data_IF_384600340160
#
_entry.id   IF_384600340160
#
_cell.length_a   1.000
_cell.length_b   1.000
_cell.length_c   1.000
_cell.angle_alpha   90.00
_cell.angle_beta   90.00
_cell.angle_gamma   90.00
#
_symmetry.space_group_name_H-M   'P 1'
#
loop_
_entity.id
_entity.type
_entity.pdbx_description
1 polymer ?
#
# COMPACT_ATOMS: atom_id res chain seq x y z
N UNK A 1 -24.01 10.01 -5.22
CA UNK A 1 -23.82 8.98 -5.09
C UNK A 1 -22.89 8.25 -4.01
N UNK A 2 -23.41 7.34 -3.70
CA UNK A 2 -22.30 6.47 -2.66
C UNK A 2 -21.22 5.89 -3.44
N UNK A 3 -20.00 6.72 -3.48
CA UNK A 3 -18.80 5.72 -3.26
C UNK A 3 -18.76 5.03 -2.07
N UNK A 4 -19.15 3.52 -2.23
CA UNK A 4 -18.94 2.63 -1.40
C UNK A 4 -17.39 1.89 -1.25
N UNK A 5 -16.55 2.25 0.10
CA UNK A 5 -14.92 1.88 0.23
C UNK A 5 -14.56 0.64 -0.93
N UNK A 6 -15.37 -0.14 -1.58
CA UNK A 6 -15.10 -0.86 -1.98
C UNK A 6 -14.50 -1.03 -3.93
N UNK A 7 -14.91 0.05 -3.97
CA UNK A 7 -14.38 0.71 -5.58
C UNK A 7 -13.18 1.30 -5.29
N UNK A 8 -12.85 1.22 -4.13
CA UNK A 8 -11.16 2.06 -3.87
C UNK A 8 -10.50 0.78 -3.99
N UNK A 9 -10.47 0.00 -3.42
CA UNK A 9 -10.23 -1.70 -3.32
C UNK A 9 -10.05 -2.30 -4.55
N UNK A 10 -11.12 -2.00 -5.39
CA UNK A 10 -11.10 -2.87 -6.85
C UNK A 10 -9.82 -2.40 -7.38
N UNK A 11 -9.57 -1.18 -7.70
CA UNK A 11 -8.38 -0.62 -8.80
C UNK A 11 -7.48 -1.29 -8.55
N UNK A 12 -6.71 -1.71 -7.08
CA UNK A 12 -5.37 -2.47 -7.05
C UNK A 12 -5.39 -3.80 -7.10
N UNK A 13 -6.64 -4.23 -6.98
CA UNK A 13 -7.09 -5.80 -7.19
C UNK A 13 -6.87 -6.15 -8.84
N UNK A 14 -7.69 -5.35 -9.46
CA UNK A 14 -7.77 -5.52 -11.09
C UNK A 14 -6.38 -5.36 -11.55
N UNK A 15 -5.57 -4.07 -11.03
CA UNK A 15 -4.09 -4.16 -11.35
C UNK A 15 -3.00 -4.95 -11.42
N UNK A 16 -3.27 -6.02 -10.04
CA UNK A 16 -3.04 -7.22 -9.60
C UNK A 16 -2.78 -8.13 -10.43
N UNK A 17 -4.12 -8.47 -11.09
CA UNK A 17 -4.55 -9.37 -12.02
C UNK A 17 -5.98 -10.67 -10.78
N UNK A 18 -6.02 -9.56 -9.65
CA UNK A 18 -6.70 -10.23 -8.74
C UNK A 18 -8.57 -10.58 -9.34
N UNK A 19 -9.02 -11.55 -8.94
CA UNK A 19 -10.60 -11.65 -10.06
C UNK A 19 -11.48 -10.90 -8.92
N UNK A 20 -12.52 -10.28 -9.68
CA UNK A 20 -13.23 -9.28 -8.86
C UNK A 20 -14.11 -10.38 -7.16
N UNK A 21 -14.47 -11.44 -7.46
CA UNK A 21 -14.98 -12.39 -6.58
C UNK A 21 -13.99 -12.41 -5.42
N UNK A 22 -12.46 -12.39 -5.53
CA UNK A 22 -11.36 -12.03 -4.34
C UNK A 22 -11.17 -10.76 -3.37
N UNK A 23 -11.34 -9.86 -4.02
CA UNK A 23 -10.68 -8.54 -3.55
C UNK A 23 -11.18 -8.08 -2.40
N UNK A 24 -12.07 -8.51 -1.89
CA UNK A 24 -12.83 -8.84 0.00
C UNK A 24 -11.51 -9.71 0.82
N UNK A 25 -10.16 -10.36 -0.36
CA UNK A 25 -9.71 -11.40 0.39
C UNK A 25 -8.62 -9.97 0.66
N UNK A 26 -8.51 -8.85 0.04
CA UNK A 26 -7.05 -7.64 -0.17
C UNK A 26 -7.16 -6.90 0.76
N UNK A 27 -8.85 -6.60 1.09
CA UNK A 27 -9.25 -5.65 2.10
C UNK A 27 -9.09 -6.63 3.15
N UNK A 28 -9.07 -7.62 3.64
CA UNK A 28 -9.33 -8.35 4.74
C UNK A 28 -7.74 -8.17 5.13
N UNK A 29 -6.69 -9.19 4.30
CA UNK A 29 -5.52 -9.30 4.60
C UNK A 29 -4.46 -7.95 4.93
N UNK A 30 -5.00 -6.72 3.57
CA UNK A 30 -4.50 -5.67 4.30
C UNK A 30 -4.71 -4.73 5.92
N UNK A 31 -6.50 -5.02 6.44
CA UNK A 31 -6.10 -4.55 7.40
C UNK A 31 -6.04 -5.41 8.68
N UNK A 32 -5.75 -6.78 8.37
CA UNK A 32 -5.30 -7.66 9.26
C UNK A 32 -3.53 -7.73 9.66
N UNK A 33 -3.07 -7.29 8.26
CA UNK A 33 -1.82 -6.85 8.12
C UNK A 33 -1.33 -5.37 9.06
N UNK A 34 -2.00 -4.26 9.03
CA UNK A 34 -1.14 -3.14 9.07
C UNK A 34 -1.82 -3.18 10.71
N UNK A 35 -3.10 -3.46 10.94
CA UNK A 35 -3.99 -3.28 12.38
C UNK A 35 -4.35 -4.26 12.63
N UNK A 36 -3.63 -5.30 13.17
CA UNK A 36 -4.11 -6.34 13.96
C UNK A 36 -4.37 -6.76 15.03
N UNK A 37 -3.61 -5.80 15.88
CA UNK A 37 -4.46 -5.27 17.11
C UNK A 37 -6.10 -5.03 17.36
N UNK A 38 -6.38 -4.32 16.50
CA UNK A 38 -7.67 -3.62 15.91
C UNK A 38 -8.85 -4.66 16.28
N UNK A 39 -9.78 -4.70 17.17
CA UNK A 39 -10.78 -5.90 17.39
C UNK A 39 -11.40 -6.32 16.20
N UNK A 40 -11.85 -5.53 15.35
CA UNK A 40 -12.77 -5.51 14.45
C UNK A 40 -11.73 -6.06 13.49
N UNK A 41 -10.75 -5.97 13.34
CA UNK A 41 -9.61 -7.03 12.30
C UNK A 41 -8.79 -8.10 13.23
N UNK A 42 -8.75 -8.06 14.43
CA UNK A 42 -8.50 -9.35 15.41
C UNK A 42 -8.91 -10.74 14.77
N UNK A 43 -7.97 -11.62 14.11
CA UNK A 43 -8.88 -12.98 14.08
C UNK A 43 -7.75 -13.76 14.95
N UNK A 44 -8.14 -14.33 15.86
CA UNK A 44 -7.30 -14.70 16.84
C UNK A 44 -7.62 -14.58 18.28
N UNK A 45 -6.36 -15.25 19.04
CA UNK A 45 -6.65 -14.96 20.48
C UNK A 45 -5.32 -13.92 20.45
N UNK A 46 -4.31 -13.73 19.67
CA UNK A 46 -3.05 -12.80 19.65
C UNK A 46 -2.75 -11.70 18.02
N UNK A 47 -1.94 -10.81 18.36
CA UNK A 47 -1.52 -10.02 17.50
C UNK A 47 -0.80 -10.81 16.14
N UNK A 48 -0.07 -12.10 16.66
CA UNK A 48 0.85 -12.51 16.23
C UNK A 48 0.26 -13.86 15.39
N UNK A 49 -0.94 -14.21 15.66
CA UNK A 49 -1.53 -14.86 15.14
C UNK A 49 -2.69 -14.31 14.30
N UNK A 50 -3.01 -13.22 14.73
CA UNK A 50 -3.68 -12.57 13.03
C UNK A 50 -2.96 -12.47 12.18
N UNK A 51 -1.51 -11.39 12.53
CA UNK A 51 -0.19 -11.70 11.32
C UNK A 51 -0.34 -12.86 10.73
N UNK A 52 0.09 -14.16 11.05
CA UNK A 52 0.77 -15.47 10.32
C UNK A 52 -0.60 -15.91 9.85
N UNK A 53 -2.03 -15.86 9.99
CA UNK A 53 -2.89 -16.43 9.23
C UNK A 53 -2.82 -15.30 8.48
N UNK A 54 -2.69 -14.19 8.05
CA UNK A 54 -3.11 -13.54 6.81
C UNK A 54 -1.83 -13.46 5.77
N UNK A 55 -0.71 -13.63 6.46
CA UNK A 55 0.27 -13.94 5.57
C UNK A 55 0.20 -15.62 5.00
N UNK A 56 0.04 -16.20 5.59
CA UNK A 56 -0.25 -18.10 5.30
C UNK A 56 -1.27 -17.33 4.44
N UNK A 57 -2.24 -16.81 4.53
CA UNK A 57 -3.12 -17.10 3.12
C UNK A 57 -3.10 -16.87 2.20
N UNK A 58 -2.55 -14.91 2.41
CA UNK A 58 -2.20 -14.07 1.08
C UNK A 58 -0.72 -15.37 0.21
N UNK A 59 -0.10 -15.58 0.83
CA UNK A 59 1.22 -16.35 0.40
C UNK A 59 0.41 -17.78 -0.89
N UNK A 60 -0.24 -18.24 0.28
CA UNK A 60 -1.16 -19.40 -1.01
C UNK A 60 -1.83 -18.94 -1.86
N UNK A 61 -2.48 -18.20 -1.78
CA UNK A 61 -3.57 -17.29 -2.78
C UNK A 61 -2.61 -17.14 -3.87
N UNK A 62 -1.61 -16.26 -3.64
CA UNK A 62 -0.40 -15.62 -4.48
C UNK A 62 0.15 -17.00 -5.19
N UNK A 63 0.76 -17.77 -4.88
CA UNK A 63 1.29 -18.75 -4.90
C UNK A 63 0.54 -19.61 -6.13
N UNK A 64 -0.93 -19.99 -6.05
CA UNK A 64 -1.82 -20.16 -6.73
C UNK A 64 -1.65 -19.90 -8.04
N UNK A 65 -1.96 -18.35 -7.73
CA UNK A 65 -2.54 -17.27 -8.89
C UNK A 65 -0.91 -16.92 -9.76
N UNK A 66 0.00 -17.35 -9.05
CA UNK A 66 1.34 -17.08 -9.80
C UNK A 66 1.65 -18.37 -10.57
N UNK A 67 1.18 -19.31 -10.34
CA UNK A 67 1.28 -21.08 -10.90
C UNK A 67 0.28 -20.67 -12.16
N UNK A 68 -1.04 -20.19 -11.74
CA UNK A 68 -1.91 -20.35 -13.09
C UNK A 68 -0.94 -18.90 -13.77
N UNK A 69 -0.89 -18.40 -13.94
CA UNK A 69 -0.37 -16.49 -14.77
C UNK A 69 1.01 -17.90 -15.62
N UNK A 70 1.93 -18.25 -14.69
CA UNK A 70 3.43 -18.69 -15.71
C UNK A 70 2.57 -19.66 -16.62
N UNK A 71 1.76 -20.50 -16.46
CA UNK A 71 0.84 -21.33 -17.81
C UNK A 71 0.05 -20.46 -18.51
N UNK A 72 -0.51 -19.05 -18.05
CA UNK A 72 -1.18 -18.23 -18.90
C UNK A 72 -1.10 -17.20 -18.82
N UNK A 73 0.18 -16.56 -18.87
CA UNK A 73 -0.08 -14.61 -18.77
C UNK A 73 -0.66 -14.35 -19.60
N UNK A 74 -1.24 -12.88 -18.30
CA UNK A 74 -2.16 -11.94 -18.55
C UNK A 74 -1.91 -10.41 -18.25
N UNK A 75 -2.25 -9.48 -19.32
CA UNK A 75 -1.45 -8.07 -18.92
C UNK A 75 -1.53 -7.49 -16.87
N UNK A 76 -1.47 -8.01 -16.50
CA UNK A 76 -1.48 -7.91 -14.57
C UNK A 76 -0.29 -7.77 -14.01
N UNK A 77 0.16 -7.44 -12.84
CA UNK A 77 1.02 -7.07 -12.30
C UNK A 77 1.87 -8.36 -11.79
N UNK A 78 0.92 -9.88 -11.61
CA UNK A 78 1.26 -11.11 -11.35
C UNK A 78 1.73 -11.84 -11.95
N UNK A 79 1.63 -11.44 -13.45
CA UNK A 79 2.46 -12.29 -14.36
C UNK A 79 3.41 -11.68 -14.76
N UNK A 80 3.42 -9.82 -14.86
CA UNK A 80 4.72 -9.33 -14.89
C UNK A 80 5.89 -9.56 -13.59
N UNK A 81 5.69 -9.84 -12.45
CA UNK A 81 6.19 -9.70 -11.53
C UNK A 81 7.06 -11.45 -11.48
N UNK A 82 5.91 -12.28 -11.32
CA UNK A 82 5.82 -13.76 -11.92
C UNK A 82 7.33 -13.92 -13.24
N UNK A 83 7.26 -13.24 -13.97
CA UNK A 83 7.94 -13.71 -14.97
C UNK A 83 10.04 -13.03 -14.73
N UNK A 84 9.87 -11.83 -13.95
CA UNK A 84 10.75 -11.14 -13.28
C UNK A 84 12.05 -11.85 -12.85
N UNK A 85 12.99 -11.36 -13.97
CA UNK A 85 14.72 -11.90 -13.07
C UNK A 85 15.32 -11.03 -12.56
N UNK A 86 15.89 -11.68 -11.15
CA UNK A 86 17.21 -10.77 -10.42
C UNK A 86 17.97 -11.20 -10.73
N UNK A 87 19.44 -10.68 -11.40
CA UNK A 87 20.84 -10.90 -11.96
C UNK A 87 20.49 -12.35 -12.71
N UNK A 88 19.53 -12.35 -13.71
CA UNK A 88 19.50 -13.58 -14.94
C UNK A 88 18.79 -14.84 -14.03
N UNK A 89 18.52 -14.51 -12.72
CA UNK A 89 17.73 -15.48 -12.20
C UNK A 89 16.05 -15.70 -11.75
N UNK A 90 14.89 -16.65 -11.30
CA UNK A 90 14.36 -16.09 -11.34
C UNK A 90 14.21 -15.74 -9.90
N UNK A 91 13.22 -15.00 -9.29
CA UNK A 91 12.85 -14.63 -8.04
C UNK A 91 12.62 -15.68 -6.99
N UNK A 92 13.28 -16.00 -6.05
CA UNK A 92 12.64 -16.91 -5.10
C UNK A 92 11.38 -16.16 -4.58
N UNK A 93 11.49 -18.09 -4.28
CA UNK A 93 9.43 -17.82 -3.92
C UNK A 93 9.35 -16.95 -2.51
N UNK A 94 9.99 -17.24 -1.81
CA UNK A 94 9.82 -16.26 -0.54
C UNK A 94 9.78 -15.08 -0.93
N UNK A 95 10.54 -14.44 -1.98
CA UNK A 95 10.77 -12.91 -2.08
C UNK A 95 9.55 -12.67 -2.98
N UNK A 96 9.21 -13.34 -3.85
CA UNK A 96 8.21 -13.35 -4.60
C UNK A 96 6.85 -12.63 -4.13
N UNK A 97 6.92 -13.62 -2.92
CA UNK A 97 5.51 -13.62 -2.21
C UNK A 97 5.45 -12.93 -1.12
N UNK A 98 6.28 -12.09 -0.88
CA UNK A 98 7.10 -11.24 -0.09
C UNK A 98 6.55 -9.57 -0.81
N UNK A 99 6.94 -10.03 -2.35
CA UNK A 99 6.82 -8.64 -3.08
C UNK A 99 5.23 -8.24 -3.22
N UNK A 100 4.39 -9.39 -3.62
CA UNK A 100 3.26 -9.23 -3.65
C UNK A 100 2.35 -9.14 -2.22
N UNK A 101 2.89 -9.18 -1.13
CA UNK A 101 2.56 -8.69 0.70
C UNK A 101 2.93 -7.34 0.10
N UNK A 102 3.89 -6.59 -0.25
CA UNK A 102 4.19 -5.24 -0.28
C UNK A 102 2.99 -4.73 -1.41
N UNK A 103 3.04 -5.37 -2.24
CA UNK A 103 1.97 -4.74 -3.27
C UNK A 103 0.61 -4.68 -2.84
N UNK A 104 -0.08 -5.56 -2.43
CA UNK A 104 -1.37 -5.81 -1.91
C UNK A 104 -1.09 -4.53 0.05
N UNK A 105 -0.60 -4.46 0.18
CA UNK A 105 -0.70 -4.00 1.76
C UNK A 105 -0.35 -2.16 1.23
N UNK A 106 0.86 -1.89 0.80
CA UNK A 106 1.19 -1.00 0.14
C UNK A 106 0.06 -0.01 -1.14
N UNK A 107 -0.42 -0.76 -1.35
CA UNK A 107 -1.34 0.02 -2.38
C UNK A 107 -2.75 0.13 -1.84
N UNK A 108 -3.17 -0.82 -0.89
CA UNK A 108 -4.38 -0.46 -0.69
C UNK A 108 -5.09 0.68 0.33
N UNK A 109 -4.09 0.44 1.71
CA UNK A 109 -4.66 1.72 2.73
C UNK A 109 -4.22 2.93 2.33
N UNK A 110 -3.29 3.55 1.92
CA UNK A 110 -2.25 4.46 1.71
C UNK A 110 -3.43 5.31 0.24
N UNK A 111 -3.67 4.55 -0.79
CA UNK A 111 -4.64 5.17 -1.66
C UNK A 111 -5.81 5.46 -0.94
N UNK A 112 -6.49 4.27 -0.11
CA UNK A 112 -7.67 4.71 0.43
C UNK A 112 -7.77 6.23 1.08
N UNK A 113 -6.76 6.28 1.92
CA UNK A 113 -6.45 7.31 2.53
C UNK A 113 -6.42 8.70 2.24
N UNK A 114 -5.60 8.68 1.36
CA UNK A 114 -5.20 9.84 0.06
C UNK A 114 -6.53 9.88 -0.48
N UNK A 115 -7.37 9.22 -0.74
CA UNK A 115 -8.62 9.10 -1.50
C UNK A 115 -9.63 10.35 -0.60
N UNK A 116 -9.71 9.65 0.52
CA UNK A 116 -10.64 10.16 1.36
C UNK A 116 -10.22 11.59 1.98
N UNK A 117 -9.32 11.46 2.58
CA UNK A 117 -8.70 12.85 3.23
C UNK A 117 -8.16 13.69 1.82
N UNK A 118 -8.05 13.97 0.73
CA UNK A 118 -8.51 14.47 -0.39
C UNK A 118 -10.13 14.74 -0.81
N UNK A 119 -10.73 14.38 -0.56
CA UNK A 119 -12.37 14.53 -0.81
C UNK A 119 -13.08 15.37 0.64
N UNK A 120 -12.30 15.01 1.45
CA UNK A 120 -12.21 15.90 2.72
C UNK A 120 -12.05 17.26 2.61
N UNK A 121 -10.41 17.20 1.77
CA UNK A 121 -10.09 18.88 1.75
C UNK A 121 -10.61 19.28 0.67
N UNK A 122 -11.80 18.84 -0.08
CA UNK A 122 -12.71 19.03 -1.32
C UNK A 122 -13.98 19.61 -0.31
N UNK A 123 -13.68 19.21 0.01
CA UNK A 123 -15.19 19.27 0.40
C UNK A 123 -15.21 20.72 1.64
N UNK A 124 -14.26 20.66 2.34
CA UNK A 124 -13.56 22.16 3.17
C UNK A 124 -12.96 23.32 1.97
N UNK A 125 -12.96 22.88 1.29
CA UNK A 125 -12.27 23.94 0.03
C UNK A 125 -13.23 24.18 -1.30
N UNK A 126 -14.74 23.92 -1.26
CA UNK A 126 -15.06 23.82 -2.21
C UNK A 126 -14.67 24.78 -4.08
N UNK A 127 -13.93 25.87 -3.59
CA UNK A 127 -13.35 26.31 -4.81
C UNK A 127 -12.47 26.36 -5.44
N UNK A 128 -11.43 24.98 -4.62
CA UNK A 128 -10.31 24.03 -5.31
C UNK A 128 -10.80 22.75 -6.30
N UNK A 129 -12.40 22.60 -5.32
CA UNK A 129 -12.96 21.44 -6.26
C UNK A 129 -13.77 22.15 -7.87
N UNK A 130 -14.10 23.43 -7.42
CA UNK A 130 -14.66 23.80 -8.66
C UNK A 130 -13.68 24.18 -9.64
N UNK A 131 -12.12 25.08 -9.27
CA UNK A 131 -11.34 25.04 -10.12
C UNK A 131 -10.71 23.83 -10.88
N UNK A 132 -10.62 22.61 -10.17
CA UNK A 132 -10.41 21.16 -10.67
C UNK A 132 -11.01 20.72 -11.88
N UNK A 133 -12.56 20.67 -11.24
CA UNK A 133 -13.62 20.50 -12.67
C UNK A 133 -13.62 21.30 -13.73
N UNK A 134 -13.39 22.32 -13.70
CA UNK A 134 -13.43 23.47 -14.68
C UNK A 134 -11.90 23.47 -15.38
N UNK A 135 -11.18 22.54 -14.77
CA UNK A 135 -9.69 22.20 -15.67
C UNK A 135 -9.41 21.09 -15.78
N UNK A 136 -9.13 20.26 -16.45
CA UNK A 136 -8.35 18.75 -16.24
C UNK A 136 -6.99 18.88 -16.18
N UNK A 137 -6.04 20.01 -16.47
CA UNK A 137 -4.72 19.98 -16.94
C UNK A 137 -4.33 20.54 -15.21
N UNK A 138 -5.09 20.64 -14.27
CA UNK A 138 -5.15 20.33 -13.04
C UNK A 138 -5.17 19.50 -12.28
N UNK A 139 -5.04 18.31 -12.52
CA UNK A 139 -5.17 17.15 -12.32
C UNK A 139 -3.86 16.73 -11.44
N UNK A 140 -2.78 16.67 -12.31
CA UNK A 140 -1.66 16.05 -11.86
C UNK A 140 -0.78 16.96 -10.53
N UNK A 141 -1.47 18.15 -10.84
CA UNK A 141 -1.19 18.83 -9.63
C UNK A 141 -1.63 18.96 -8.23
N UNK A 142 -3.17 18.89 -8.66
CA UNK A 142 -3.96 18.51 -7.64
C UNK A 142 -3.76 17.24 -6.88
N UNK A 143 -3.03 15.71 -7.68
CA UNK A 143 -2.71 14.64 -6.80
C UNK A 143 -1.52 14.94 -5.53
N UNK A 144 -0.53 15.71 -6.48
CA UNK A 144 0.69 15.90 -5.76
C UNK A 144 -0.03 16.07 -4.31
N UNK A 145 -0.88 17.71 -4.09
CA UNK A 145 -1.45 18.59 -3.19
C UNK A 145 -2.00 17.60 -2.28
N UNK A 146 -2.67 16.22 -2.86
CA UNK A 146 -3.79 15.62 -1.89
C UNK A 146 -2.35 14.87 -0.86
N UNK A 147 -1.83 14.04 -1.91
CA UNK A 147 -0.73 13.61 -0.89
C UNK A 147 -0.23 14.07 0.05
N UNK A 148 0.64 15.43 -0.47
CA UNK A 148 1.07 16.40 0.67
C UNK A 148 0.18 17.11 1.34
N UNK A 149 -1.07 17.33 1.46
CA UNK A 149 -1.85 17.38 2.18
C UNK A 149 -2.28 16.56 3.49
N UNK A 150 -2.72 15.46 2.91
CA UNK A 150 -3.77 14.31 3.45
C UNK A 150 -2.14 13.66 4.47
N UNK A 151 -1.03 13.49 3.66
CA UNK A 151 0.08 12.32 4.05
C UNK A 151 -0.34 11.27 4.44
N UNK A 152 -0.66 10.27 3.57
CA UNK A 152 -1.10 9.23 3.91
C UNK A 152 -0.45 8.02 4.80
N UNK A 153 0.68 8.51 4.40
CA UNK A 153 2.17 8.11 5.27
C UNK A 153 2.42 8.85 6.22
N UNK A 154 2.17 8.22 7.68
CA UNK A 154 2.46 9.92 8.59
C UNK A 154 4.27 9.21 8.63
N UNK A 155 4.53 8.25 8.80
CA UNK A 155 6.08 7.86 9.30
C UNK A 155 6.34 6.92 8.74
N UNK A 156 8.00 6.74 8.56
CA UNK A 156 8.97 5.81 8.35
C UNK A 156 10.01 5.71 8.79
N UNK A 157 10.48 4.71 9.53
CA UNK A 157 11.83 4.66 10.12
C UNK A 157 13.19 4.05 9.30
N UNK A 158 13.91 4.50 10.03
CA UNK A 158 15.56 3.80 9.07
C UNK A 158 16.50 3.79 10.13
N UNK A 159 17.04 3.30 9.55
CA UNK A 159 18.01 2.59 10.35
C UNK A 159 19.87 3.17 10.17
N UNK A 160 19.99 3.68 11.00
CA UNK A 160 21.89 3.97 10.41
C UNK A 160 22.93 3.12 10.16
N UNK A 161 22.86 3.30 8.74
CA UNK A 161 24.35 1.92 8.63
C UNK A 161 25.59 2.10 8.28
N UNK A 162 25.48 3.62 9.10
CA UNK A 162 27.13 4.55 9.61
C UNK A 162 26.46 5.19 10.67
N UNK A 163 27.73 5.98 11.10
CA UNK A 163 27.64 7.30 12.20
C UNK A 163 27.41 8.03 11.00
N UNK A 164 26.86 9.44 11.36
CA UNK A 164 26.17 10.46 10.88
C UNK A 164 25.90 11.65 11.71
N UNK A 165 25.63 12.60 11.20
CA UNK A 165 25.70 13.46 11.60
C UNK A 165 24.49 14.33 11.33
N UNK A 166 23.35 14.55 11.81
CA UNK A 166 22.13 15.92 11.11
C UNK A 166 21.70 16.92 11.96
N UNK A 167 22.19 17.98 11.58
CA UNK A 167 22.17 19.36 11.92
C UNK A 167 22.72 19.94 13.55
N UNK A 168 23.70 18.65 13.96
CA UNK A 168 24.36 18.83 15.03
C UNK A 168 24.33 17.63 15.98
N UNK A 169 23.19 17.32 15.87
CA UNK A 169 22.56 15.90 16.07
C UNK A 169 23.73 14.54 16.07
N UNK A 170 24.46 13.73 16.69
CA UNK A 170 25.19 12.69 16.60
C UNK A 170 23.98 11.29 16.43
N UNK A 171 24.45 10.68 15.32
CA UNK A 171 23.39 9.21 14.96
C UNK A 171 24.67 8.14 14.89
N UNK A 172 24.49 7.19 15.39
CA UNK A 172 25.49 6.10 15.76
C UNK A 172 25.06 5.03 15.24
N UNK A 173 25.76 4.58 14.25
CA UNK A 173 25.07 2.77 13.46
C UNK A 173 24.14 2.15 14.65
N UNK A 174 23.30 2.10 13.83
CA UNK A 174 22.35 0.89 14.32
C UNK A 174 21.27 1.89 14.82
N UNK A 175 21.66 2.88 15.17
CA UNK A 175 20.11 4.37 15.61
C UNK A 175 18.91 4.04 14.55
N UNK A 176 17.84 3.84 15.30
CA UNK A 176 16.53 4.11 14.65
C UNK A 176 16.20 5.57 14.10
N UNK A 177 16.03 6.23 13.51
CA UNK A 177 15.85 7.48 12.71
C UNK A 177 14.32 7.19 12.00
N UNK A 178 13.61 7.96 13.08
CA UNK A 178 12.27 7.89 12.06
C UNK A 178 11.77 9.59 11.91
N UNK A 179 11.22 9.33 9.90
CA UNK A 179 11.32 10.02 9.30
C UNK A 179 9.39 11.01 9.33
N UNK A 180 9.58 11.95 10.57
CA UNK A 180 8.17 12.37 10.69
C UNK A 180 7.42 12.86 9.29
N UNK A 181 6.71 12.81 8.54
CA UNK A 181 6.54 13.51 6.71
C UNK A 181 5.73 14.43 6.99
N UNK A 182 4.49 14.66 8.13
CA UNK A 182 3.53 15.76 8.22
C UNK A 182 4.63 16.79 8.56
N UNK A 183 5.75 16.77 9.35
CA UNK A 183 6.11 17.66 9.61
C UNK A 183 6.85 18.47 8.32
N UNK A 184 7.76 17.65 7.67
CA UNK A 184 8.11 18.08 5.92
C UNK A 184 6.91 18.61 5.33
N UNK A 185 5.94 18.36 5.22
CA UNK A 185 4.31 18.78 4.27
C UNK A 185 3.92 20.03 4.33
N UNK A 186 4.10 20.42 5.65
CA UNK A 186 3.04 21.29 6.26
C UNK A 186 4.04 22.57 6.69
#
# INVERSE_FOLDING_TARGET
AHVETHDVVLRPGEVLGVPGDDWRLLFRWTNETIAPEDPEFQRGRTTDETLQSARTELFQYFSALSEERRKRPRQDIVSVVGAARVNGHPMATFELLSYYLLLVVAGNETTRNAMTGGMLAFDENPDQWRALVANAALLDPAVEEIVRWVTPVIQFTRQATRDCTIRGAKIAKGDSVCLFYPSGNR
#
